data_IF_723260688174
#
_entry.id   IF_723260688174
#
_cell.length_a   1.000
_cell.length_b   1.000
_cell.length_c   1.000
_cell.angle_alpha   90.00
_cell.angle_beta   90.00
_cell.angle_gamma   90.00
#
_symmetry.space_group_name_H-M   'P 1'
#
loop_
_entity.id
_entity.type
_entity.pdbx_description
1 polymer ?
#
# COMPACT_ATOMS: atom_id res chain seq x y z
N UNK A 1 -33.36 27.47 21.43
CA UNK A 1 -31.70 27.30 20.74
C UNK A 1 -31.22 25.85 20.08
N UNK A 2 -31.18 25.70 18.54
CA UNK A 2 -30.66 24.98 17.85
C UNK A 2 -30.09 23.75 18.42
N UNK A 3 -30.22 22.39 18.52
CA UNK A 3 -29.97 21.43 18.90
C UNK A 3 -28.84 21.39 18.69
N UNK A 4 -27.70 21.24 19.48
CA UNK A 4 -26.31 21.03 19.08
C UNK A 4 -26.14 19.82 18.32
N UNK A 5 -25.40 20.33 17.03
CA UNK A 5 -25.30 19.00 16.40
C UNK A 5 -23.93 18.10 17.34
N UNK A 6 -24.49 16.82 17.74
CA UNK A 6 -23.50 16.14 18.68
C UNK A 6 -22.44 15.31 17.58
N UNK A 7 -21.52 15.44 17.24
CA UNK A 7 -20.25 14.96 16.80
C UNK A 7 -19.55 13.57 17.31
N UNK A 8 -19.59 12.69 16.54
CA UNK A 8 -19.37 11.21 16.72
C UNK A 8 -17.87 11.59 16.31
N UNK A 9 -17.08 10.38 17.37
CA UNK A 9 -15.40 10.52 16.51
C UNK A 9 -15.31 10.37 15.30
N UNK A 10 -16.03 8.98 14.53
CA UNK A 10 -16.59 8.71 13.31
C UNK A 10 -16.04 10.16 12.20
N UNK A 11 -16.89 11.10 12.56
CA UNK A 11 -17.25 12.14 11.91
C UNK A 11 -16.29 13.04 11.76
N UNK A 12 -15.48 13.60 13.22
CA UNK A 12 -14.18 13.75 12.81
C UNK A 12 -13.17 13.31 12.20
N UNK A 13 -12.77 12.25 12.30
CA UNK A 13 -12.07 11.42 11.61
C UNK A 13 -12.22 11.12 10.17
N UNK A 14 -13.61 11.04 9.62
CA UNK A 14 -13.90 10.96 8.30
C UNK A 14 -13.37 12.67 7.83
N UNK A 15 -13.43 13.89 8.60
CA UNK A 15 -13.37 15.09 7.85
C UNK A 15 -11.99 15.05 8.10
N UNK A 16 -10.75 14.57 8.89
CA UNK A 16 -9.88 14.63 8.78
C UNK A 16 -9.24 13.51 7.49
N UNK A 17 -9.49 12.84 7.49
CA UNK A 17 -9.12 12.25 6.10
C UNK A 17 -9.57 12.61 4.87
N UNK A 18 -10.62 12.92 5.01
CA UNK A 18 -10.90 14.35 3.44
C UNK A 18 -10.12 15.23 3.30
N UNK A 19 -9.91 15.59 4.52
CA UNK A 19 -7.92 16.21 4.26
C UNK A 19 -6.89 16.35 4.28
N UNK A 20 -6.77 15.29 4.83
CA UNK A 20 -5.82 14.54 4.19
C UNK A 20 -5.58 13.81 3.07
N UNK A 21 -6.95 13.46 2.28
CA UNK A 21 -7.12 13.04 0.81
C UNK A 21 -6.38 14.19 -0.12
N UNK A 22 -7.40 15.52 0.39
CA UNK A 22 -6.51 16.87 -0.61
C UNK A 22 -5.60 17.49 -0.67
N UNK A 23 -4.84 17.25 0.62
CA UNK A 23 -3.85 18.22 1.03
C UNK A 23 -2.89 17.87 1.81
N UNK A 24 -3.08 16.16 2.16
CA UNK A 24 -1.51 15.63 2.65
C UNK A 24 -2.30 15.52 4.10
N UNK A 25 -1.66 14.47 5.11
CA UNK A 25 -1.61 14.38 6.56
C UNK A 25 -0.46 15.48 7.31
N UNK A 26 0.04 16.77 6.42
CA UNK A 26 0.28 17.61 7.31
C UNK A 26 -0.11 18.70 7.93
N UNK A 27 -1.77 18.63 6.46
CA UNK A 27 -2.35 19.76 6.37
C UNK A 27 -3.80 19.23 7.85
N UNK A 28 -3.64 18.20 8.22
CA UNK A 28 -4.22 17.57 8.89
C UNK A 28 -4.31 18.20 10.38
N UNK A 29 -4.96 19.64 10.93
CA UNK A 29 -4.19 20.26 11.79
C UNK A 29 -6.33 20.35 12.47
N UNK A 30 -6.16 20.82 13.75
CA UNK A 30 -7.12 21.25 14.67
C UNK A 30 -8.06 22.01 13.56
N UNK A 31 -7.72 23.14 13.40
CA UNK A 31 -8.47 24.10 12.30
C UNK A 31 -8.86 23.86 11.11
N UNK A 32 -8.35 22.92 10.05
CA UNK A 32 -8.52 22.98 8.75
C UNK A 32 -9.76 21.33 9.01
N UNK A 33 -9.87 20.41 10.02
CA UNK A 33 -10.93 19.58 10.16
C UNK A 33 -12.55 20.39 10.98
N UNK A 34 -11.70 21.32 11.44
CA UNK A 34 -13.16 22.32 12.13
C UNK A 34 -13.80 22.65 11.12
N UNK A 35 -12.82 23.54 9.69
CA UNK A 35 -13.39 24.12 8.98
C UNK A 35 -14.03 22.85 7.98
N UNK A 36 -13.73 21.95 8.02
CA UNK A 36 -14.47 20.69 7.04
C UNK A 36 -15.58 20.03 7.61
N UNK A 37 -15.89 20.56 9.82
CA UNK A 37 -17.12 20.49 9.56
C UNK A 37 -17.88 21.68 10.11
N UNK A 38 -17.56 22.22 9.93
CA UNK A 38 -18.15 23.71 9.66
C UNK A 38 -18.40 24.25 11.42
N UNK A 39 -17.67 23.91 12.22
CA UNK A 39 -17.59 24.04 13.63
C UNK A 39 -16.31 25.06 14.31
N UNK A 40 -16.35 24.89 15.71
CA UNK A 40 -15.13 25.34 16.16
C UNK A 40 -14.18 24.27 16.63
N UNK A 41 -12.77 24.18 17.10
CA UNK A 41 -12.04 23.21 16.98
C UNK A 41 -12.43 22.67 18.62
N UNK A 42 -13.15 22.98 20.05
CA UNK A 42 -13.64 22.65 20.75
C UNK A 42 -14.05 20.81 20.57
N UNK A 43 -15.20 20.56 19.78
CA UNK A 43 -15.38 19.72 19.40
C UNK A 43 -14.26 18.48 19.15
N UNK A 44 -13.35 18.75 18.54
CA UNK A 44 -12.29 17.55 18.44
C UNK A 44 -11.22 17.30 19.41
N UNK A 45 -10.94 18.33 20.20
CA UNK A 45 -10.56 17.79 21.78
C UNK A 45 -11.02 17.11 22.82
N UNK A 46 -13.07 17.21 22.29
CA UNK A 46 -13.07 16.11 22.96
C UNK A 46 -13.45 14.53 23.21
N UNK A 47 -13.17 14.72 21.52
CA UNK A 47 -12.61 13.09 21.35
C UNK A 47 -11.21 12.61 21.19
N UNK A 48 -10.31 13.94 20.99
CA UNK A 48 -8.78 13.32 20.54
C UNK A 48 -8.05 14.21 22.11
N UNK A 49 -7.23 13.85 22.47
CA UNK A 49 -6.04 14.16 23.53
C UNK A 49 -5.35 15.01 22.70
N UNK A 50 -4.96 14.90 21.49
CA UNK A 50 -3.90 15.52 20.66
C UNK A 50 -4.14 14.88 18.93
N UNK A 51 -3.40 15.67 18.33
CA UNK A 51 -3.49 15.94 16.94
C UNK A 51 -3.07 14.37 16.01
N UNK A 52 -2.16 14.27 16.90
CA UNK A 52 -1.39 13.12 16.70
C UNK A 52 -2.22 11.68 16.73
N UNK A 53 -3.66 11.79 17.54
CA UNK A 53 -3.86 10.72 18.31
C UNK A 53 -5.13 10.59 16.80
N UNK A 54 -5.72 11.85 16.56
CA UNK A 54 -6.41 12.18 15.67
C UNK A 54 -5.94 11.01 14.05
N UNK A 55 -4.56 11.98 13.75
CA UNK A 55 -3.75 11.16 12.43
C UNK A 55 -3.60 9.71 12.62
N UNK A 56 -3.47 9.34 14.00
CA UNK A 56 -3.31 7.96 14.39
C UNK A 56 -4.43 6.98 13.30
N UNK A 57 -6.00 7.44 13.99
CA UNK A 57 -6.97 7.08 13.14
C UNK A 57 -7.31 7.80 11.57
N UNK A 58 -6.87 8.61 11.14
CA UNK A 58 -6.57 8.76 9.80
C UNK A 58 -5.60 7.37 9.13
N UNK A 59 -5.18 7.77 9.75
CA UNK A 59 -4.12 6.34 9.11
C UNK A 59 -4.38 5.17 8.96
N UNK A 60 -5.12 4.53 10.06
CA UNK A 60 -5.79 3.00 10.40
C UNK A 60 -7.06 3.23 9.27
N UNK A 61 -7.48 4.13 8.52
CA UNK A 61 -8.80 4.29 7.96
C UNK A 61 -8.11 4.73 6.39
N UNK A 62 -6.74 5.01 6.14
CA UNK A 62 -6.48 5.24 5.43
C UNK A 62 -5.63 3.76 4.87
N UNK A 63 -5.17 3.15 5.77
CA UNK A 63 -5.09 1.34 5.41
C UNK A 63 -6.23 0.37 5.44
N UNK A 64 -7.29 0.93 5.86
CA UNK A 64 -8.48 0.46 5.85
C UNK A 64 -9.13 0.33 4.05
N UNK A 65 -9.04 1.54 3.18
CA UNK A 65 -8.98 1.76 1.98
C UNK A 65 -7.93 1.23 1.06
N UNK A 66 -6.97 0.71 1.65
CA UNK A 66 -5.48 0.67 0.60
C UNK A 66 -6.20 -0.91 0.64
N UNK A 67 -6.34 -1.93 2.09
CA UNK A 67 -6.73 -2.71 2.03
C UNK A 67 -7.93 -3.48 1.34
N UNK A 68 -8.99 -2.41 0.80
CA UNK A 68 -10.25 -2.55 0.05
C UNK A 68 -9.73 -3.09 -1.65
N UNK A 69 -8.76 -1.82 -2.08
CA UNK A 69 -8.27 -2.28 -3.38
C UNK A 69 -7.21 -3.65 -3.05
N UNK A 70 -6.81 -3.51 -2.33
CA UNK A 70 -5.87 -5.50 -2.32
C UNK A 70 -6.43 -6.26 -2.30
N UNK A 71 -8.14 -6.35 -1.62
CA UNK A 71 -9.07 -7.13 -1.99
C UNK A 71 -9.51 -7.75 -3.07
N UNK A 72 -9.78 -6.53 -3.38
CA UNK A 72 -10.56 -6.31 -4.90
C UNK A 72 -9.91 -6.77 -5.67
N UNK A 73 -8.35 -6.77 -5.59
CA UNK A 73 -7.41 -7.04 -6.88
C UNK A 73 -7.06 -9.02 -6.49
N UNK A 74 -7.21 -9.26 -5.65
CA UNK A 74 -7.67 -10.89 -5.10
C UNK A 74 -8.25 -11.51 -6.00
N UNK A 75 -9.78 -11.34 -6.01
CA UNK A 75 -10.85 -11.24 -6.23
C UNK A 75 -11.05 -11.24 -8.02
N UNK A 76 -9.61 -10.70 -9.02
CA UNK A 76 -9.61 -10.82 -10.32
C UNK A 76 -8.76 -11.91 -10.50
N UNK A 77 -9.39 -12.41 -12.07
CA UNK A 77 -8.97 -13.90 -12.56
C UNK A 77 -8.02 -14.61 -12.36
N UNK A 78 -6.85 -13.46 -12.16
CA UNK A 78 -5.77 -13.49 -11.96
C UNK A 78 -5.25 -12.45 -10.50
N UNK A 79 -5.26 -13.34 -9.37
CA UNK A 79 -5.03 -12.19 -8.46
C UNK A 79 -4.23 -11.46 -7.97
N UNK A 80 -3.08 -12.09 -8.69
CA UNK A 80 -2.18 -11.38 -8.33
C UNK A 80 -1.53 -10.13 -9.04
N UNK A 81 -1.64 -9.72 -10.60
CA UNK A 81 -1.98 -9.27 -11.55
C UNK A 81 -2.91 -8.17 -11.09
N UNK A 82 -4.40 -8.21 -10.18
CA UNK A 82 -5.46 -7.89 -10.04
C UNK A 82 -4.55 -7.25 -8.72
N UNK A 83 -4.04 -7.91 -8.00
CA UNK A 83 -3.36 -7.02 -6.58
C UNK A 83 -2.42 -5.94 -7.29
N UNK A 84 -1.69 -6.10 -8.51
CA UNK A 84 -0.58 -5.33 -8.99
C UNK A 84 -1.83 -4.16 -9.80
N UNK A 85 -2.55 -4.03 -10.59
CA UNK A 85 -3.08 -3.42 -10.92
C UNK A 85 -4.18 -2.65 -9.71
N UNK A 86 -4.44 -2.97 -8.74
CA UNK A 86 -5.35 -2.05 -7.86
C UNK A 86 -4.22 -1.59 -7.21
N UNK A 87 -2.83 -1.88 -7.10
CA UNK A 87 -2.11 -1.00 -6.13
C UNK A 87 -2.01 0.69 -6.84
N UNK A 88 -1.81 -0.02 -8.21
CA UNK A 88 -1.53 1.26 -9.26
C UNK A 88 -2.68 2.11 -9.30
N UNK A 89 -3.82 1.60 -8.90
CA UNK A 89 -4.82 2.57 -9.14
C UNK A 89 -5.23 3.04 -8.05
N UNK A 90 -4.94 2.49 -6.91
CA UNK A 90 -4.74 3.21 -5.60
C UNK A 90 -3.55 4.67 -5.75
N UNK A 91 -2.55 4.28 -5.98
CA UNK A 91 -1.30 5.19 -5.90
C UNK A 91 -2.23 6.83 -6.88
N UNK A 92 -2.99 6.36 -7.74
CA UNK A 92 -3.25 7.58 -9.28
C UNK A 92 -4.89 8.16 -7.99
N UNK A 93 -5.56 7.03 -7.95
CA UNK A 93 -6.64 7.83 -7.17
C UNK A 93 -6.36 8.35 -6.41
N UNK A 94 -5.73 7.96 -5.01
CA UNK A 94 -5.41 8.34 -4.12
C UNK A 94 -3.81 8.67 -3.16
N UNK A 95 -3.26 9.73 -4.05
CA UNK A 95 -1.88 9.83 -4.17
C UNK A 95 -1.39 10.48 -2.92
N UNK A 96 -1.99 11.09 -1.66
CA UNK A 96 -2.22 11.33 -0.72
C UNK A 96 -1.74 10.69 0.45
N UNK A 97 -3.10 9.40 0.36
CA UNK A 97 -3.10 8.43 1.05
C UNK A 97 -1.51 7.42 1.05
N UNK A 98 -1.27 7.26 -0.41
CA UNK A 98 0.05 6.32 -0.96
C UNK A 98 1.05 7.06 0.13
N UNK A 99 1.00 8.50 -0.49
CA UNK A 99 2.46 9.11 0.44
C UNK A 99 2.15 8.61 1.98
N UNK A 100 1.27 9.02 2.58
CA UNK A 100 0.99 8.75 3.92
C UNK A 100 1.22 7.25 4.08
N UNK A 101 0.80 6.24 3.46
CA UNK A 101 1.04 4.91 4.12
C UNK A 101 2.65 4.37 3.32
N UNK A 102 3.10 4.97 2.39
CA UNK A 102 4.49 4.32 1.81
C UNK A 102 5.81 5.51 1.77
N UNK A 103 5.35 6.59 1.59
CA UNK A 103 6.52 7.63 1.42
C UNK A 103 6.75 8.89 3.01
N UNK A 104 6.15 8.64 3.74
CA UNK A 104 6.30 9.00 5.08
C UNK A 104 7.14 8.28 6.45
N UNK A 105 7.98 9.04 6.92
CA UNK A 105 8.95 8.07 7.30
C UNK A 105 8.15 7.76 8.77
N UNK A 106 8.37 6.93 9.10
CA UNK A 106 7.73 5.61 10.51
C UNK A 106 7.55 6.45 11.58
N UNK A 107 6.38 6.94 12.19
CA UNK A 107 6.90 7.40 13.54
C UNK A 107 5.66 6.73 14.16
N UNK A 108 5.37 7.19 15.96
CA UNK A 108 3.92 6.90 16.55
C UNK A 108 2.97 6.75 15.62
N UNK A 109 2.66 7.13 15.00
CA UNK A 109 1.27 7.54 14.17
C UNK A 109 1.01 6.45 12.86
N UNK A 110 2.19 6.19 12.82
CA UNK A 110 2.47 5.35 10.99
C UNK A 110 3.85 4.61 11.06
N UNK A 111 3.12 3.91 10.44
CA UNK A 111 4.41 2.36 10.02
C UNK A 111 5.11 2.26 9.11
N UNK A 112 4.79 3.39 8.34
CA UNK A 112 5.46 3.64 6.67
C UNK A 112 5.68 2.51 5.87
N UNK A 113 6.52 2.53 5.06
CA UNK A 113 6.28 1.37 3.73
C UNK A 113 6.45 0.04 4.14
N UNK A 114 7.49 -0.09 5.12
CA UNK A 114 7.63 -1.76 5.51
C UNK A 114 6.83 -2.23 6.41
N UNK A 115 5.66 -1.45 7.64
CA UNK A 115 4.93 -1.80 7.52
C UNK A 115 3.32 -2.47 6.66
N UNK A 116 3.32 -1.30 5.83
CA UNK A 116 2.32 -1.39 4.93
C UNK A 116 2.76 -2.91 3.85
N UNK A 117 4.26 -3.09 3.26
CA UNK A 117 4.53 -4.61 2.94
C UNK A 117 4.40 -5.55 3.51
N UNK A 118 4.17 -5.42 4.82
CA UNK A 118 3.62 -6.67 5.32
C UNK A 118 2.57 -6.90 5.55
N UNK A 119 1.73 -5.55 6.09
CA UNK A 119 0.33 -5.99 5.78
C UNK A 119 -0.12 -6.28 4.74
N UNK A 120 0.07 -6.40 3.26
CA UNK A 120 0.10 -6.85 2.30
C UNK A 120 0.32 -7.96 2.29
N UNK A 121 1.51 -8.62 2.38
CA UNK A 121 1.91 -9.58 2.39
C UNK A 121 0.94 -10.65 3.19
N UNK A 122 0.73 -10.32 4.35
CA UNK A 122 -0.83 -10.88 5.06
C UNK A 122 -1.69 -11.12 4.29
N UNK A 123 -2.04 -9.86 3.82
CA UNK A 123 -3.47 -10.17 3.33
C UNK A 123 -3.35 -11.34 1.86
N UNK A 124 -2.38 -11.52 1.25
CA UNK A 124 -1.83 -12.15 -0.15
C UNK A 124 -1.58 -13.58 0.15
N UNK A 125 -0.86 -13.73 0.97
CA UNK A 125 -0.25 -15.01 1.30
C UNK A 125 -0.59 -16.10 1.17
N UNK A 126 -2.22 -16.23 1.74
CA UNK A 126 -2.94 -17.89 1.39
C UNK A 126 -3.25 -17.50 -0.23
N UNK A 127 -3.49 -17.01 -0.90
CA UNK A 127 -4.34 -16.69 -2.31
C UNK A 127 -2.43 -17.30 -3.00
N UNK A 128 -1.56 -16.83 -2.58
CA UNK A 128 -0.61 -17.05 -3.73
C UNK A 128 0.06 -18.32 -3.04
N UNK A 129 0.37 -19.04 -1.99
CA UNK A 129 0.31 -20.21 -1.74
C UNK A 129 -0.62 -21.25 -2.16
N UNK A 130 -1.95 -20.82 -2.42
CA UNK A 130 -2.78 -21.72 -2.92
C UNK A 130 -2.60 -21.49 -4.23
N UNK A 131 -2.57 -20.55 -5.06
CA UNK A 131 -2.33 -20.66 -6.75
C UNK A 131 -1.45 -20.97 -7.07
N UNK A 132 -0.26 -20.41 -6.87
CA UNK A 132 1.02 -21.04 -6.90
C UNK A 132 1.69 -22.31 -6.54
N UNK A 133 1.05 -22.58 -5.90
CA UNK A 133 1.73 -23.88 -5.08
C UNK A 133 2.64 -23.97 -4.23
N UNK A 134 3.24 -22.77 -3.47
CA UNK A 134 4.03 -22.19 -2.69
C UNK A 134 3.91 -22.55 -1.44
N UNK A 135 5.21 -22.69 -0.92
CA UNK A 135 4.91 -22.32 1.02
C UNK A 135 5.01 -20.91 1.46
N UNK A 136 4.87 -20.83 2.84
CA UNK A 136 4.52 -19.52 2.89
C UNK A 136 6.07 -18.70 3.03
N UNK A 137 7.14 -19.20 2.83
CA UNK A 137 8.13 -18.19 3.09
C UNK A 137 8.41 -18.08 1.52
N UNK A 138 8.30 -18.55 0.61
CA UNK A 138 7.81 -18.59 -1.01
C UNK A 138 7.04 -17.49 -1.39
N UNK A 139 5.82 -17.86 -0.77
CA UNK A 139 4.73 -16.79 -0.79
C UNK A 139 5.05 -15.17 -0.51
N UNK A 140 5.70 -14.94 0.41
CA UNK A 140 6.37 -13.54 0.91
C UNK A 140 7.96 -13.38 0.47
N UNK A 141 8.52 -14.15 0.19
CA UNK A 141 9.67 -13.23 -0.82
C UNK A 141 8.87 -13.24 -1.87
N UNK A 142 8.40 -13.81 -2.88
CA UNK A 142 7.76 -13.58 -4.47
C UNK A 142 6.88 -12.66 -3.94
N UNK A 143 5.96 -12.24 -3.00
CA UNK A 143 5.13 -11.25 -3.06
C UNK A 143 6.14 -9.80 -2.75
N UNK A 144 7.38 -10.01 -1.84
CA UNK A 144 8.00 -8.57 -1.49
C UNK A 144 8.64 -8.73 -3.00
N UNK A 145 9.22 -9.08 -3.71
CA UNK A 145 10.43 -8.80 -4.71
C UNK A 145 9.36 -8.30 -5.62
N UNK A 146 8.21 -8.83 -6.08
CA UNK A 146 7.47 -8.24 -6.80
C UNK A 146 6.34 -6.41 -6.27
N UNK A 147 6.47 -6.27 -4.79
CA UNK A 147 5.90 -5.14 -4.20
C UNK A 147 6.89 -4.19 -4.31
N UNK A 148 8.58 -4.81 -4.52
CA UNK A 148 9.87 -3.23 -4.21
C UNK A 148 9.71 -2.85 -6.03
N UNK A 149 9.02 -3.76 -6.99
CA UNK A 149 8.97 -2.67 -8.30
C UNK A 149 7.91 -2.55 -8.53
N UNK A 150 6.84 -2.69 -7.69
CA UNK A 150 5.87 -1.79 -8.16
C UNK A 150 5.65 -0.92 -7.54
N UNK A 151 6.79 -1.02 -6.15
CA UNK A 151 7.01 0.27 -5.06
C UNK A 151 7.48 1.59 -5.85
N UNK A 152 8.42 1.35 -6.61
CA UNK A 152 9.54 1.71 -7.70
C UNK A 152 8.25 2.60 -8.58
N UNK A 153 7.72 1.82 -9.28
CA UNK A 153 6.63 3.42 -10.76
C UNK A 153 5.81 3.23 -9.96
N UNK A 154 4.74 3.06 -8.52
CA UNK A 154 4.06 3.99 -8.22
C UNK A 154 4.32 5.27 -7.63
N UNK A 155 5.66 4.97 -6.74
CA UNK A 155 6.61 6.17 -6.43
C UNK A 155 6.51 7.13 -7.59
N UNK A 156 7.17 7.00 -8.77
CA UNK A 156 7.19 8.05 -9.91
C UNK A 156 5.99 8.16 -10.32
N UNK A 157 4.85 7.43 -10.39
CA UNK A 157 3.57 8.01 -10.60
C UNK A 157 3.39 8.90 -9.38
N UNK A 158 3.14 9.01 -8.47
CA UNK A 158 2.89 10.06 -6.92
C UNK A 158 3.58 11.07 -7.07
N UNK A 159 4.99 10.93 -7.39
CA UNK A 159 5.95 11.86 -7.70
C UNK A 159 5.93 12.98 -9.10
N UNK A 160 5.02 12.69 -9.77
CA UNK A 160 4.68 13.25 -11.30
C UNK A 160 6.16 12.97 -11.89
N UNK A 161 7.24 12.15 -11.80
CA UNK A 161 8.31 11.90 -13.15
C UNK A 161 7.93 10.68 -13.44
N UNK A 162 7.05 9.68 -13.63
CA UNK A 162 7.14 8.55 -14.80
C UNK A 162 6.81 8.64 -15.83
N UNK A 163 7.48 8.49 -16.77
CA UNK A 163 7.72 8.46 -18.22
C UNK A 163 7.18 7.27 -18.41
N UNK A 164 6.50 6.36 -18.16
CA UNK A 164 5.85 5.12 -18.79
C UNK A 164 3.87 5.43 -18.54
N UNK A 165 3.67 4.78 -19.22
CA UNK A 165 2.21 4.32 -19.88
C UNK A 165 1.64 3.17 -18.81
N UNK A 166 0.91 3.41 -18.33
CA UNK A 166 -0.10 2.51 -17.59
C UNK A 166 0.31 0.90 -18.47
N UNK A 167 -0.02 0.85 -20.09
CA UNK A 167 0.18 -0.27 -20.43
C UNK A 167 1.56 -1.02 -20.41
N UNK A 168 2.95 0.34 -20.70
CA UNK A 168 4.05 -0.46 -20.42
C UNK A 168 4.31 -0.80 -18.75
N UNK A 169 4.32 -0.12 -17.81
CA UNK A 169 4.06 -0.41 -16.21
C UNK A 169 3.29 -1.85 -15.74
N UNK A 170 2.28 -2.09 -16.97
CA UNK A 170 1.72 -3.48 -16.64
C UNK A 170 2.25 -4.54 -17.16
N UNK A 171 2.97 -4.45 -18.60
CA UNK A 171 3.74 -5.45 -18.60
C UNK A 171 4.86 -5.88 -18.52
N UNK A 172 5.51 -5.08 -18.14
CA UNK A 172 6.57 -5.42 -17.16
C UNK A 172 6.34 -6.25 -15.81
N UNK A 173 5.30 -5.80 -15.22
CA UNK A 173 5.18 -6.22 -14.00
C UNK A 173 4.29 -7.69 -14.34
N UNK A 174 3.89 -7.98 -15.36
CA UNK A 174 3.85 -9.26 -16.14
C UNK A 174 4.83 -10.16 -16.01
N UNK A 175 5.44 -9.64 -16.93
CA UNK A 175 6.78 -10.36 -17.29
C UNK A 175 7.79 -10.56 -16.07
N UNK A 176 7.94 -9.34 -15.33
CA UNK A 176 8.51 -9.83 -14.30
C UNK A 176 8.00 -11.42 -13.15
N UNK A 177 6.92 -11.22 -12.66
CA UNK A 177 6.09 -11.82 -12.49
C UNK A 177 6.42 -13.53 -12.50
N UNK A 178 5.91 -13.37 -14.33
CA UNK A 178 6.93 -14.89 -14.70
C UNK A 178 7.60 -15.21 -14.82
N UNK A 179 8.68 -14.12 -14.95
CA UNK A 179 10.45 -14.81 -14.55
C UNK A 179 10.49 -15.12 -13.12
N UNK A 180 10.38 -14.27 -12.11
CA UNK A 180 10.71 -14.71 -10.74
C UNK A 180 9.47 -16.02 -10.11
N UNK A 181 8.15 -15.98 -10.66
CA UNK A 181 7.42 -17.30 -10.70
C UNK A 181 7.69 -18.82 -11.03
N UNK A 182 8.83 -18.52 -12.34
CA UNK A 182 9.56 -19.41 -12.78
C UNK A 182 10.79 -19.57 -12.22
N UNK A 183 11.75 -18.68 -11.81
CA UNK A 183 12.59 -18.98 -11.43
C UNK A 183 12.78 -20.16 -10.09
N UNK A 184 11.51 -19.50 -8.99
CA UNK A 184 11.19 -20.08 -7.95
C UNK A 184 11.06 -21.72 -8.28
N UNK A 185 10.40 -22.33 -8.83
CA UNK A 185 9.89 -22.98 -9.65
C UNK A 185 11.31 -24.09 -10.27
N UNK A 186 12.21 -23.18 -10.90
CA UNK A 186 13.06 -24.24 -11.50
C UNK A 186 14.52 -24.28 -10.92
N UNK A 187 14.91 -23.37 -9.90
CA UNK A 187 16.07 -22.96 -9.35
C UNK A 187 15.97 -23.68 -7.96
N UNK A 188 16.38 -24.54 -7.40
CA UNK A 188 16.16 -25.28 -6.33
C UNK A 188 16.93 -24.57 -5.01
N UNK A 189 16.04 -24.13 -3.86
CA UNK A 189 16.58 -23.00 -2.81
C UNK A 189 17.03 -21.71 -3.24
N UNK A 190 16.33 -21.32 -4.57
CA UNK A 190 16.64 -19.85 -4.23
C UNK A 190 15.69 -19.07 -3.72
N UNK A 191 14.50 -19.42 -3.62
CA UNK A 191 13.59 -18.16 -2.18
C UNK A 191 14.73 -18.20 -1.15
N UNK A 192 15.26 -19.08 -0.51
CA UNK A 192 16.02 -19.68 0.62
C UNK A 192 17.75 -18.98 0.60
N UNK A 193 17.90 -18.26 -0.64
CA UNK A 193 19.06 -17.54 -0.75
C UNK A 193 20.41 -19.09 -1.23
N UNK A 194 19.63 -20.24 -0.91
CA UNK A 194 20.68 -21.48 -0.71
C UNK A 194 21.00 -22.54 -2.44
N UNK A 195 21.70 -21.41 -2.93
CA UNK A 195 21.92 -21.94 -4.65
C UNK A 195 23.18 -21.39 -4.95
N UNK A 196 23.66 -21.99 -6.06
CA UNK A 196 25.12 -21.81 -6.78
C UNK A 196 24.69 -20.69 -7.47
N UNK A 197 24.64 -19.71 -7.42
CA UNK A 197 24.83 -18.64 -8.11
C UNK A 197 25.66 -18.14 -9.90
N UNK A 198 26.76 -18.71 -9.25
CA UNK A 198 27.85 -18.86 -10.02
C UNK A 198 27.70 -19.92 -10.98
N UNK A 199 27.50 -21.13 -10.91
CA UNK A 199 26.91 -22.41 -11.99
C UNK A 199 25.32 -21.45 -12.32
N UNK A 200 24.49 -21.19 -12.40
CA UNK A 200 23.50 -20.62 -12.79
C UNK A 200 23.67 -19.61 -13.97
N UNK A 201 24.91 -18.65 -13.71
CA UNK A 201 25.15 -17.54 -14.47
C UNK A 201 25.84 -17.91 -15.59
N UNK A 202 26.90 -18.69 -15.20
CA UNK A 202 28.08 -19.74 -16.29
C UNK A 202 27.03 -20.33 -17.30
N UNK A 203 25.87 -20.87 -17.10
CA UNK A 203 25.27 -21.49 -17.62
C UNK A 203 23.99 -20.63 -18.81
N UNK A 204 23.84 -19.46 -17.99
CA UNK A 204 23.06 -18.16 -18.93
C UNK A 204 23.84 -17.68 -19.94
N UNK A 205 25.13 -17.34 -19.63
CA UNK A 205 26.08 -16.53 -20.39
C UNK A 205 26.54 -17.59 -21.74
N UNK A 206 26.31 -18.99 -21.40
CA UNK A 206 26.84 -19.91 -22.70
C UNK A 206 25.53 -20.33 -23.88
N UNK A 207 24.52 -19.82 -23.27
CA UNK A 207 23.39 -19.91 -24.56
C UNK A 207 23.44 -18.43 -25.06
#
# INVERSE_FOLDING_TARGET
MPPKVKFQKKDIVSAALNVAKRKGIDAVTAREVAKELNVSVGPIFTWFDSMDALKTDVYEQAKGIYRDYIVKGLEEQIPFLGVWHQYMRFAREEPELYKLLFLTKPSAANGGAIEALKFSQDLARESLMRIYNMDAHQADCYFRDLWLISFSYTTLVVTDDCPFTDEEIFAVGTEVSLAICKAYKEIPGLPEGNYDRDAIFRDLVKK
#
